data_IF_967012090922
#
_entry.id   IF_967012090922
#
_cell.length_a   1.000
_cell.length_b   1.000
_cell.length_c   1.000
_cell.angle_alpha   90.00
_cell.angle_beta   90.00
_cell.angle_gamma   90.00
#
_symmetry.space_group_name_H-M   'P 1'
#
loop_
_entity.id
_entity.type
_entity.pdbx_description
1 polymer ?
#
# COMPACT_ATOMS: atom_id res chain seq x y z
N UNK A 1 -16.61 32.07 -93.39
CA UNK A 1 -15.70 32.18 -93.89
C UNK A 1 -14.99 31.16 -93.16
N UNK A 2 -14.45 29.59 -93.99
CA UNK A 2 -13.50 29.27 -93.62
C UNK A 2 -12.34 29.17 -92.20
N UNK A 3 -12.40 27.97 -91.90
CA UNK A 3 -11.38 26.65 -92.32
C UNK A 3 -11.09 25.86 -90.97
N UNK A 4 -11.44 24.66 -91.67
CA UNK A 4 -10.82 23.28 -90.95
C UNK A 4 -9.54 23.62 -90.52
N UNK A 5 -9.03 22.68 -89.40
CA UNK A 5 -7.74 21.73 -89.11
C UNK A 5 -7.47 21.18 -87.71
N UNK A 6 -7.99 19.67 -88.35
CA UNK A 6 -7.21 18.34 -88.00
C UNK A 6 -6.64 18.25 -86.73
N UNK A 7 -6.66 17.74 -85.99
CA UNK A 7 -6.25 16.29 -85.14
C UNK A 7 -4.38 16.01 -85.09
N UNK A 8 -4.26 16.49 -83.68
CA UNK A 8 -3.02 15.14 -83.40
C UNK A 8 -3.73 14.66 -82.17
N UNK A 9 -3.56 13.17 -82.45
CA UNK A 9 -3.68 12.07 -81.03
C UNK A 9 -2.16 12.46 -79.89
N UNK A 10 -1.80 12.66 -78.69
CA UNK A 10 -0.88 11.96 -78.17
C UNK A 10 -1.62 11.03 -77.28
N UNK A 11 -0.23 9.83 -76.95
CA UNK A 11 -0.66 9.04 -75.88
C UNK A 11 -1.07 9.45 -74.62
N UNK A 12 -0.99 8.70 -73.87
CA UNK A 12 -1.64 8.95 -72.14
C UNK A 12 -0.18 8.47 -71.47
N UNK A 13 0.65 9.83 -71.09
CA UNK A 13 1.86 9.33 -70.31
C UNK A 13 1.31 8.30 -68.64
N UNK A 14 1.42 7.39 -68.38
CA UNK A 14 1.47 6.99 -67.04
C UNK A 14 2.02 7.56 -66.24
N UNK A 15 1.69 7.86 -65.51
CA UNK A 15 1.91 8.76 -64.44
C UNK A 15 1.48 7.50 -63.28
N UNK A 16 2.94 6.79 -62.87
CA UNK A 16 3.43 6.30 -61.51
C UNK A 16 2.95 6.71 -60.20
N UNK A 17 1.51 6.63 -59.67
CA UNK A 17 1.22 6.91 -58.61
C UNK A 17 1.45 6.17 -57.42
N UNK A 18 2.16 6.57 -56.95
CA UNK A 18 2.65 6.26 -55.93
C UNK A 18 1.79 6.40 -54.82
N UNK A 19 0.41 5.43 -54.65
CA UNK A 19 -0.20 4.96 -53.12
C UNK A 19 1.17 5.01 -52.16
N UNK A 20 0.54 6.08 -51.51
CA UNK A 20 1.24 6.24 -49.54
C UNK A 20 0.03 5.78 -49.26
N UNK A 21 0.58 4.60 -49.29
CA UNK A 21 -0.43 4.17 -47.99
C UNK A 21 -0.13 4.47 -46.81
N UNK A 22 -1.43 5.30 -46.97
CA UNK A 22 -1.70 5.66 -45.39
C UNK A 22 -1.94 4.54 -44.37
N UNK A 23 -0.95 4.63 -43.78
CA UNK A 23 -0.91 3.97 -42.57
C UNK A 23 -1.68 5.02 -41.58
N UNK A 24 -2.81 4.16 -41.37
CA UNK A 24 -4.23 4.59 -40.78
C UNK A 24 -3.09 4.06 -39.29
N UNK A 25 -2.72 4.92 -38.41
CA UNK A 25 -2.27 4.83 -37.35
C UNK A 25 -4.21 5.01 -36.56
N UNK A 26 -4.40 3.62 -36.62
CA UNK A 26 -4.72 3.23 -35.40
C UNK A 26 -3.78 2.81 -34.29
N UNK A 27 -3.56 4.06 -33.13
CA UNK A 27 -3.27 3.77 -32.35
C UNK A 27 -4.49 3.40 -31.73
N UNK A 28 -4.43 2.13 -31.53
CA UNK A 28 -5.40 1.67 -30.24
C UNK A 28 -4.76 1.64 -29.04
N UNK A 29 -5.86 2.63 -29.07
CA UNK A 29 -5.53 3.01 -27.22
C UNK A 29 -6.14 1.88 -26.90
N UNK A 30 -5.08 0.87 -26.54
CA UNK A 30 -5.67 0.04 -25.82
C UNK A 30 -6.34 0.18 -23.79
N UNK A 31 -7.08 0.36 -24.08
CA UNK A 31 -8.09 0.31 -22.51
C UNK A 31 -6.98 -0.62 -21.74
N UNK A 32 -6.94 -0.19 -20.35
CA UNK A 32 -6.48 -1.17 -19.56
C UNK A 32 -7.26 -1.71 -18.71
N UNK A 33 -6.92 -2.92 -18.21
CA UNK A 33 -7.73 -3.70 -17.36
C UNK A 33 -7.47 -3.07 -15.62
N UNK A 34 -8.47 -2.96 -15.13
CA UNK A 34 -8.70 -1.91 -13.72
C UNK A 34 -10.00 -2.87 -12.84
N UNK A 35 -9.76 -3.28 -11.64
CA UNK A 35 -11.12 -3.14 -10.91
C UNK A 35 -11.43 -1.83 -10.36
N UNK A 36 -12.46 -1.93 -10.63
CA UNK A 36 -13.42 -0.47 -10.15
C UNK A 36 -14.63 -0.30 -9.59
N UNK A 37 -15.53 0.74 -9.38
CA UNK A 37 -16.39 0.59 -8.47
C UNK A 37 -17.03 1.91 -8.62
N UNK A 38 -18.27 1.64 -8.29
CA UNK A 38 -19.04 3.38 -8.61
C UNK A 38 -19.77 3.64 -7.46
N UNK A 39 -19.78 2.79 -6.59
CA UNK A 39 -20.70 3.01 -5.02
C UNK A 39 -19.11 2.51 -3.83
N UNK A 40 -19.63 3.21 -2.53
CA UNK A 40 -19.07 1.79 -1.38
C UNK A 40 -19.70 1.03 -0.99
N UNK A 41 -18.70 -0.43 -0.70
CA UNK A 41 -19.69 -0.84 0.22
C UNK A 41 -18.89 -2.35 0.28
N UNK A 42 -19.34 -3.48 0.57
CA UNK A 42 -18.26 -4.56 0.63
C UNK A 42 -17.96 -4.93 -1.06
N UNK A 43 -16.62 -6.09 -0.60
CA UNK A 43 -16.08 -6.20 -1.88
C UNK A 43 -17.19 -6.80 -3.15
N UNK A 44 -18.38 -7.05 -2.89
CA UNK A 44 -19.46 -7.02 -4.06
C UNK A 44 -19.07 -6.06 -5.24
N UNK A 45 -19.18 -4.58 -4.65
CA UNK A 45 -18.97 -3.94 -5.62
C UNK A 45 -17.67 -4.07 -5.96
N UNK A 46 -16.61 -4.35 -6.29
CA UNK A 46 -16.22 -4.33 -6.84
C UNK A 46 -16.76 -5.09 -8.75
N UNK A 47 -15.72 -4.56 -9.56
CA UNK A 47 -15.84 -5.11 -11.27
C UNK A 47 -14.62 -5.13 -12.00
N UNK A 48 -14.45 -6.13 -12.29
CA UNK A 48 -13.46 -5.93 -13.36
C UNK A 48 -13.49 -5.01 -14.38
N UNK A 49 -13.07 -4.23 -14.80
CA UNK A 49 -13.59 -3.28 -15.97
C UNK A 49 -12.31 -2.52 -17.06
N UNK A 50 -12.79 -2.80 -18.25
CA UNK A 50 -11.43 -2.71 -19.57
C UNK A 50 -11.48 -0.68 -18.97
N UNK A 51 -11.11 0.03 -19.11
CA UNK A 51 -10.83 1.36 -19.21
C UNK A 51 -9.91 2.01 -19.72
N UNK A 52 -9.59 3.50 -19.92
CA UNK A 52 -8.83 4.06 -20.68
C UNK A 52 -7.46 4.36 -19.20
N UNK A 53 -6.07 4.24 -19.94
CA UNK A 53 -4.84 4.33 -19.22
C UNK A 53 -5.19 5.95 -18.69
N UNK A 54 -4.77 6.10 -17.63
CA UNK A 54 -4.56 7.34 -16.70
C UNK A 54 -3.98 8.51 -17.75
N UNK A 55 -4.35 9.53 -17.52
CA UNK A 55 -3.55 11.04 -18.11
C UNK A 55 -2.42 11.31 -16.78
N UNK A 56 -0.83 11.48 -17.09
CA UNK A 56 -0.47 11.63 -15.77
C UNK A 56 -0.33 13.53 -16.11
N UNK A 57 0.02 14.13 -14.76
CA UNK A 57 0.11 15.93 -14.53
C UNK A 57 1.70 15.47 -14.51
N UNK A 58 2.14 17.09 -14.68
CA UNK A 58 3.61 17.13 -14.85
C UNK A 58 4.66 16.36 -13.55
N UNK A 59 3.95 16.63 -12.40
CA UNK A 59 4.86 16.03 -11.34
C UNK A 59 4.25 14.79 -11.12
N UNK A 60 3.76 13.48 -12.25
CA UNK A 60 3.13 12.73 -11.54
C UNK A 60 3.87 11.22 -13.14
N UNK A 61 4.06 10.12 -12.64
CA UNK A 61 4.74 9.46 -13.28
C UNK A 61 3.70 7.81 -13.49
N UNK A 62 3.92 7.46 -14.68
CA UNK A 62 2.42 6.11 -15.40
C UNK A 62 3.59 5.12 -14.90
N UNK A 63 2.76 4.35 -13.98
CA UNK A 63 3.88 3.15 -13.29
C UNK A 63 2.82 1.88 -14.48
N UNK A 64 3.60 1.18 -14.95
CA UNK A 64 3.03 -0.51 -15.29
C UNK A 64 3.07 -1.30 -13.79
N UNK A 65 2.03 -1.87 -13.44
CA UNK A 65 2.05 -2.21 -12.33
C UNK A 65 2.45 -3.95 -12.55
N UNK A 66 2.82 -4.02 -11.97
CA UNK A 66 3.62 -5.67 -11.62
C UNK A 66 2.89 -6.49 -10.45
N UNK A 67 2.70 -5.63 -9.23
CA UNK A 67 1.82 -5.57 -8.01
C UNK A 67 1.67 -4.81 -7.51
N UNK A 68 0.62 -5.55 -6.67
CA UNK A 68 0.35 -4.07 -5.37
C UNK A 68 0.20 -4.76 -4.33
N UNK A 69 -0.23 -4.11 -3.42
CA UNK A 69 -0.92 -5.08 -1.56
C UNK A 69 -1.68 -4.47 -1.80
N UNK A 70 -2.22 -5.57 -0.64
CA UNK A 70 -3.85 -5.00 0.09
C UNK A 70 -3.37 -5.33 1.34
N UNK A 71 -4.18 -3.93 1.89
CA UNK A 71 -4.24 -3.56 3.08
C UNK A 71 -5.41 -3.06 4.03
N UNK A 72 -5.51 -2.77 4.86
CA UNK A 72 -6.84 -2.13 5.87
C UNK A 72 -7.19 -0.73 4.88
N UNK A 73 -6.12 -0.03 4.51
CA UNK A 73 -6.67 1.35 4.36
C UNK A 73 -7.49 1.32 3.07
N UNK A 74 -7.10 0.06 2.19
CA UNK A 74 -8.24 -0.53 0.81
C UNK A 74 -9.38 -0.65 1.22
N UNK A 75 -9.92 -1.59 2.44
CA UNK A 75 -10.92 -1.75 2.58
C UNK A 75 -11.44 -0.58 3.09
N UNK A 76 -11.05 0.61 3.78
CA UNK A 76 -11.55 1.36 4.28
C UNK A 76 -11.58 2.35 3.54
N UNK A 77 -11.07 2.98 2.30
CA UNK A 77 -11.93 3.84 1.22
C UNK A 77 -12.32 2.88 0.26
N UNK A 78 -12.70 1.28 0.07
CA UNK A 78 -13.61 0.34 -0.29
C UNK A 78 -15.43 0.97 0.07
N UNK A 79 -15.16 0.65 1.48
CA UNK A 79 -16.07 0.17 2.41
C UNK A 79 -16.67 1.77 2.42
N UNK A 80 -16.17 2.83 2.04
CA UNK A 80 -15.95 4.36 2.64
C UNK A 80 -16.44 4.35 4.31
N UNK A 81 -16.02 3.50 5.23
CA UNK A 81 -16.26 3.56 6.60
C UNK A 81 -14.41 3.92 6.94
N UNK A 82 -14.68 4.37 8.68
CA UNK A 82 -15.84 4.95 9.00
C UNK A 82 -15.65 6.26 7.96
N UNK A 83 -17.25 7.18 8.15
CA UNK A 83 -17.35 7.86 7.47
C UNK A 83 -16.85 9.09 7.49
N UNK A 84 -15.80 9.39 8.50
CA UNK A 84 -15.16 10.40 8.28
C UNK A 84 -13.91 10.59 6.85
N UNK A 85 -13.59 9.37 6.78
CA UNK A 85 -12.79 8.94 5.24
C UNK A 85 -13.41 9.57 4.64
N UNK A 86 -14.16 9.72 3.66
CA UNK A 86 -15.37 10.48 2.82
C UNK A 86 -15.02 11.63 2.61
N UNK A 87 -14.89 12.57 3.62
CA UNK A 87 -14.82 13.86 4.15
C UNK A 87 -13.25 14.14 3.58
N UNK A 88 -12.43 12.93 3.99
CA UNK A 88 -10.50 13.15 3.68
C UNK A 88 -10.49 12.97 2.06
N UNK A 89 -10.55 13.69 1.54
CA UNK A 89 -11.28 14.05 -0.20
C UNK A 89 -11.63 12.60 -1.10
N UNK A 90 -12.11 11.29 -0.63
CA UNK A 90 -12.46 10.34 -0.74
C UNK A 90 -13.72 10.21 -2.02
N UNK A 91 -14.31 11.51 -1.46
CA UNK A 91 -15.59 11.72 -2.10
C UNK A 91 -17.00 11.35 -1.16
N UNK A 92 -18.05 11.97 -1.08
CA UNK A 92 -19.15 12.31 0.45
C UNK A 92 -20.09 11.15 -0.22
N UNK A 93 -20.99 10.97 -1.82
CA UNK A 93 -21.84 10.27 -1.88
C UNK A 93 -20.75 9.07 -2.53
N UNK A 94 -19.98 9.28 -3.19
CA UNK A 94 -19.77 8.06 -4.45
C UNK A 94 -17.76 8.43 -3.88
N UNK A 95 -17.15 7.29 -4.33
CA UNK A 95 -16.18 7.26 -4.50
C UNK A 95 -15.52 8.37 -5.58
N UNK A 96 -14.31 9.29 -5.66
CA UNK A 96 -13.96 9.81 -6.26
C UNK A 96 -13.04 9.32 -7.46
N UNK A 97 -12.29 8.73 -7.44
CA UNK A 97 -11.69 7.63 -7.84
C UNK A 97 -12.20 6.39 -8.25
N UNK A 98 -12.72 5.51 -9.21
CA UNK A 98 -13.79 4.36 -9.17
C UNK A 98 -12.40 3.00 -8.90
N UNK A 99 -11.63 3.32 -9.49
CA UNK A 99 -10.31 2.13 -9.31
C UNK A 99 -9.32 2.47 -7.56
N UNK A 100 -9.54 1.36 -7.02
CA UNK A 100 -8.91 1.25 -5.77
C UNK A 100 -7.18 0.45 -6.05
N UNK A 101 -6.93 0.83 -4.48
CA UNK A 101 -5.74 -0.02 -4.57
C UNK A 101 -4.47 1.45 -4.35
N UNK A 102 -3.27 1.04 -3.45
CA UNK A 102 -2.51 1.94 -3.35
C UNK A 102 -0.91 1.47 -3.19
N UNK A 103 -0.66 0.49 -2.41
CA UNK A 103 0.81 -0.08 -2.79
C UNK A 103 1.07 -0.42 -4.23
N UNK A 104 2.43 -0.36 -4.45
CA UNK A 104 2.56 -0.30 -5.72
C UNK A 104 3.86 -1.16 -5.67
N UNK A 105 4.46 -2.03 -7.11
CA UNK A 105 5.64 -2.19 -7.15
C UNK A 105 5.76 -2.51 -8.51
N UNK A 106 6.60 -1.17 -9.85
CA UNK A 106 6.11 -1.68 -11.26
C UNK A 106 6.82 -1.31 -11.89
N UNK A 107 7.27 -0.80 -13.41
CA UNK A 107 7.89 -0.09 -13.74
C UNK A 107 7.63 1.18 -14.46
N UNK A 108 8.54 2.21 -14.73
CA UNK A 108 7.82 3.26 -14.95
C UNK A 108 8.22 3.90 -16.70
N UNK A 109 6.69 3.84 -17.01
CA UNK A 109 5.99 3.69 -18.55
C UNK A 109 6.78 5.38 -18.83
N UNK A 110 6.15 6.17 -18.11
CA UNK A 110 6.14 7.15 -18.59
C UNK A 110 6.25 8.80 -17.51
N UNK A 111 6.69 9.59 -17.80
CA UNK A 111 7.01 10.90 -16.82
C UNK A 111 6.72 12.06 -17.59
N UNK A 112 6.23 12.50 -16.07
CA UNK A 112 5.79 14.00 -16.49
C UNK A 112 6.98 15.10 -16.77
N UNK A 113 6.55 16.43 -16.99
CA UNK A 113 7.79 16.63 -17.53
C UNK A 113 8.89 17.52 -15.74
N UNK A 114 8.06 17.43 -14.81
CA UNK A 114 8.70 18.02 -13.69
C UNK A 114 9.40 16.65 -12.70
N UNK A 115 8.93 15.73 -13.30
CA UNK A 115 9.62 14.63 -12.97
C UNK A 115 11.47 14.65 -12.89
N UNK A 116 12.06 14.86 -11.59
CA UNK A 116 13.42 14.57 -12.19
C UNK A 116 14.41 12.85 -11.75
N UNK A 117 13.90 12.14 -10.76
CA UNK A 117 14.12 11.45 -9.79
C UNK A 117 14.33 9.91 -10.44
N UNK A 118 13.25 10.07 -11.69
CA UNK A 118 13.23 8.79 -12.30
C UNK A 118 12.94 9.34 -13.66
N UNK A 119 13.22 7.88 -14.79
CA UNK A 119 13.28 7.88 -15.73
C UNK A 119 12.19 6.69 -16.40
N UNK A 120 11.33 6.76 -17.64
CA UNK A 120 11.06 5.22 -18.27
C UNK A 120 11.94 3.97 -18.41
N UNK A 121 11.44 2.77 -18.15
CA UNK A 121 12.03 1.29 -17.56
C UNK A 121 12.96 1.82 -15.92
N UNK A 122 12.51 2.51 -14.92
CA UNK A 122 13.22 2.06 -13.31
C UNK A 122 12.08 1.62 -13.08
N UNK A 123 12.53 0.32 -12.29
CA UNK A 123 11.93 -0.60 -11.37
C UNK A 123 11.73 0.55 -9.94
N UNK A 124 10.06 0.52 -9.80
CA UNK A 124 9.98 1.03 -8.03
C UNK A 124 9.56 0.38 -7.56
N UNK A 125 9.01 1.10 -6.16
CA UNK A 125 7.73 0.45 -5.39
C UNK A 125 7.34 1.84 -4.71
N UNK A 126 6.16 2.14 -4.16
CA UNK A 126 5.80 3.06 -3.32
C UNK A 126 4.42 3.00 -3.24
N UNK A 127 3.27 4.46 -3.20
CA UNK A 127 2.46 4.68 -3.50
C UNK A 127 1.83 5.02 -5.02
N UNK A 128 0.77 4.63 -5.44
CA UNK A 128 0.56 4.87 -6.49
C UNK A 128 -1.34 4.92 -6.22
N UNK A 129 -1.68 5.87 -7.39
CA UNK A 129 -3.45 6.05 -7.31
C UNK A 129 -4.01 4.73 -8.21
N UNK A 130 -5.00 4.07 -7.69
CA UNK A 130 -5.77 2.98 -8.23
C UNK A 130 -4.73 1.76 -8.98
N UNK A 131 -3.65 1.53 -7.85
CA UNK A 131 -2.99 0.49 -8.53
C UNK A 131 -3.27 -0.91 -8.42
N UNK A 132 -4.96 -1.30 -8.51
CA UNK A 132 -5.45 -2.68 -8.93
C UNK A 132 -5.93 -2.58 -10.41
N UNK A 133 -4.78 -2.12 -11.01
CA UNK A 133 -5.35 -1.73 -12.87
C UNK A 133 -3.69 -2.24 -13.33
N UNK A 134 -3.98 -2.12 -14.48
CA UNK A 134 -2.26 -2.34 -15.24
C UNK A 134 -1.60 -1.38 -15.56
N UNK A 135 -2.23 0.02 -15.02
CA UNK A 135 -1.33 1.08 -14.87
C UNK A 135 -1.85 1.79 -14.07
N UNK A 136 -0.71 2.32 -13.16
CA UNK A 136 -1.66 3.94 -12.00
C UNK A 136 -0.62 4.92 -11.95
N UNK A 137 -0.96 6.00 -11.62
CA UNK A 137 -0.23 6.74 -11.65
C UNK A 137 -0.02 7.45 -9.80
N UNK A 138 1.65 8.09 -10.22
CA UNK A 138 2.20 7.98 -8.76
C UNK A 138 3.38 9.43 -8.40
N UNK A 139 3.33 9.71 -7.68
CA UNK A 139 3.64 11.48 -7.51
C UNK A 139 5.37 10.51 -7.21
N UNK A 140 6.93 11.55 -7.90
CA UNK A 140 8.08 10.58 -7.60
C UNK A 140 8.62 10.92 -6.29
N UNK A 141 7.92 11.95 -5.01
CA UNK A 141 8.04 12.04 -3.56
C UNK A 141 7.53 10.81 -2.68
N UNK A 142 6.75 9.83 -4.06
CA UNK A 142 5.71 8.66 -3.22
C UNK A 142 6.75 7.41 -3.66
N UNK A 143 7.40 7.35 -4.27
CA UNK A 143 8.01 6.31 -4.60
C UNK A 143 9.66 6.39 -4.29
N UNK A 144 10.17 5.09 -4.27
CA UNK A 144 11.53 4.73 -4.39
C UNK A 144 11.99 3.67 -4.86
N UNK A 145 13.54 3.67 -5.92
CA UNK A 145 14.04 2.26 -6.55
C UNK A 145 13.60 1.35 -6.05
N UNK A 146 13.29 0.15 -6.53
CA UNK A 146 12.82 -1.40 -6.11
C UNK A 146 14.34 -1.46 -5.29
N UNK A 147 13.99 -2.26 -4.19
CA UNK A 147 15.24 -2.84 -3.73
C UNK A 147 15.74 -4.08 -4.75
N UNK A 148 17.00 -4.31 -5.10
CA UNK A 148 17.68 -5.46 -5.99
C UNK A 148 17.43 -7.05 -5.77
N UNK A 149 17.01 -6.84 -4.01
CA UNK A 149 16.69 -8.14 -3.85
C UNK A 149 15.46 -8.67 -3.37
N UNK A 150 14.68 -8.10 -4.32
CA UNK A 150 12.84 -8.15 -3.88
C UNK A 150 12.33 -8.46 -5.50
N UNK A 151 11.60 -9.59 -5.60
CA UNK A 151 10.74 -9.82 -6.77
C UNK A 151 9.78 -8.03 -6.49
N UNK A 152 8.76 -8.01 -7.21
CA UNK A 152 7.99 -6.79 -7.10
C UNK A 152 6.76 -7.43 -6.67
N UNK A 153 6.28 -8.66 -6.39
CA UNK A 153 5.55 -9.14 -5.22
C UNK A 153 5.80 -8.73 -3.96
N UNK A 154 6.84 -9.04 -3.90
CA UNK A 154 7.57 -8.36 -2.53
C UNK A 154 8.06 -7.13 -2.29
N UNK A 155 8.40 -6.20 -3.14
CA UNK A 155 8.68 -5.19 -3.28
C UNK A 155 6.77 -4.48 -2.95
N UNK A 156 5.91 -4.84 -3.54
CA UNK A 156 4.41 -4.52 -3.02
C UNK A 156 4.34 -4.51 -1.85
N UNK A 157 4.44 -5.47 -0.84
CA UNK A 157 4.10 -5.88 0.36
C UNK A 157 4.39 -4.62 1.22
N UNK A 158 5.86 -3.81 0.82
CA UNK A 158 6.55 -2.99 1.71
C UNK A 158 5.95 -1.96 2.23
N UNK A 159 5.43 -1.08 1.18
CA UNK A 159 4.86 0.32 1.45
C UNK A 159 3.76 0.88 2.56
N UNK A 160 2.98 0.57 2.76
CA UNK A 160 2.20 1.50 3.63
C UNK A 160 2.47 0.63 4.85
N UNK A 161 2.48 -0.59 5.01
CA UNK A 161 2.76 -1.23 5.96
C UNK A 161 3.96 -0.95 6.77
N UNK A 162 5.70 -1.13 6.04
CA UNK A 162 6.48 -1.08 6.32
C UNK A 162 6.47 0.77 7.03
N UNK A 163 6.03 1.88 5.87
CA UNK A 163 5.85 3.08 6.63
C UNK A 163 5.15 3.02 7.96
N UNK A 164 4.16 2.25 8.27
CA UNK A 164 3.43 2.56 9.29
C UNK A 164 4.08 2.03 10.61
N UNK A 165 5.13 0.83 10.15
CA UNK A 165 5.70 0.36 11.44
C UNK A 165 7.00 1.34 11.32
N UNK A 166 7.79 1.74 10.71
CA UNK A 166 8.81 2.63 11.12
C UNK A 166 8.34 4.37 12.02
N UNK A 167 7.61 4.78 11.29
CA UNK A 167 7.06 5.94 11.76
C UNK A 167 6.36 5.23 13.68
N UNK A 168 5.31 4.39 13.01
CA UNK A 168 4.76 3.97 14.93
C UNK A 168 6.28 3.94 15.89
N UNK A 169 7.51 3.46 15.33
CA UNK A 169 8.43 2.97 15.96
C UNK A 169 9.82 3.95 16.40
N UNK A 170 9.68 4.77 15.09
CA UNK A 170 11.23 6.04 14.69
C UNK A 170 10.46 7.11 15.98
N UNK A 171 9.14 7.71 15.00
CA UNK A 171 9.08 9.04 15.08
C UNK A 171 8.19 8.75 16.36
N UNK A 172 7.21 8.29 16.69
CA UNK A 172 6.21 8.42 17.14
C UNK A 172 6.48 7.64 19.20
N UNK A 173 6.95 6.40 18.61
CA UNK A 173 7.49 5.40 19.66
C UNK A 173 8.79 6.21 20.09
N UNK A 174 9.83 6.54 19.38
CA UNK A 174 11.11 7.02 19.62
C UNK A 174 12.02 5.71 20.01
N UNK A 175 12.09 4.53 19.67
CA UNK A 175 12.77 3.42 20.38
C UNK A 175 13.91 3.52 20.32
N UNK A 176 14.76 2.92 21.12
CA UNK A 176 15.96 3.23 21.28
C UNK A 176 16.49 1.82 21.56
N UNK A 177 17.93 1.60 21.59
CA UNK A 177 18.58 0.03 21.63
C UNK A 177 18.56 -0.37 23.30
N UNK A 178 18.00 -1.51 23.46
CA UNK A 178 17.87 -2.27 24.52
C UNK A 178 16.52 -2.30 25.14
N UNK A 179 15.71 -1.25 24.86
CA UNK A 179 14.15 -1.03 25.14
C UNK A 179 13.47 -2.48 25.08
N UNK A 180 12.72 -2.29 25.85
CA UNK A 180 11.11 -3.51 25.58
C UNK A 180 10.29 -2.79 24.99
N UNK A 181 9.82 -3.75 24.01
CA UNK A 181 8.69 -3.56 22.98
C UNK A 181 7.46 -4.26 22.96
N UNK A 182 6.81 -4.20 22.97
CA UNK A 182 5.44 -5.11 22.76
C UNK A 182 4.80 -4.69 21.07
N UNK A 183 4.64 -5.30 20.75
CA UNK A 183 4.03 -5.77 18.92
C UNK A 183 2.87 -6.19 19.39
N UNK A 184 1.79 -5.41 19.33
CA UNK A 184 0.24 -6.01 19.30
C UNK A 184 -0.61 -6.18 17.88
N UNK A 185 -0.14 -7.31 17.60
CA UNK A 185 -0.82 -7.38 16.24
C UNK A 185 0.25 -8.03 15.32
N UNK A 186 1.68 -8.76 16.18
CA UNK A 186 2.69 -8.78 15.26
C UNK A 186 2.95 -9.97 14.35
N UNK A 187 1.69 -10.37 13.79
CA UNK A 187 1.92 -11.80 12.65
C UNK A 187 0.85 -10.83 11.40
N UNK A 188 0.34 -9.27 11.84
CA UNK A 188 0.15 -9.13 10.60
C UNK A 188 1.09 -8.19 9.53
N UNK A 189 0.05 -7.39 8.55
CA UNK A 189 0.87 -6.81 7.71
C UNK A 189 1.95 -5.49 8.43
N UNK A 190 1.32 -4.63 9.12
CA UNK A 190 2.04 -3.88 9.72
C UNK A 190 2.92 -4.46 10.95
N UNK A 191 2.32 -5.39 11.61
CA UNK A 191 3.02 -6.41 12.59
C UNK A 191 4.52 -6.63 12.36
N UNK A 192 4.73 -7.83 11.41
CA UNK A 192 5.66 -8.49 10.65
C UNK A 192 6.88 -7.22 10.55
N UNK A 193 6.49 -6.33 10.01
CA UNK A 193 7.11 -5.27 9.54
C UNK A 193 7.85 -4.61 11.00
N UNK A 194 6.91 -4.26 11.91
CA UNK A 194 7.44 -3.45 13.03
C UNK A 194 8.07 -4.41 13.88
N UNK A 195 8.36 -5.87 14.21
CA UNK A 195 9.12 -6.80 14.56
C UNK A 195 10.38 -6.85 14.33
N UNK A 196 10.92 -6.64 12.98
CA UNK A 196 11.89 -6.61 12.16
C UNK A 196 12.72 -5.75 12.18
N UNK A 197 11.74 -4.29 12.20
CA UNK A 197 12.53 -2.79 12.61
C UNK A 197 12.64 -2.44 13.85
N UNK A 198 12.21 -3.21 14.65
CA UNK A 198 12.28 -2.98 16.40
C UNK A 198 13.40 -3.65 16.72
N UNK A 199 13.72 -4.71 16.21
CA UNK A 199 14.53 -5.55 15.93
C UNK A 199 16.05 -4.89 15.52
N UNK A 200 15.60 -4.40 14.36
CA UNK A 200 16.90 -3.45 13.60
C UNK A 200 17.77 -2.24 14.49
N UNK A 201 16.54 -1.72 15.31
CA UNK A 201 16.87 -0.88 16.09
C UNK A 201 17.47 -1.20 17.74
N UNK A 202 17.98 -2.44 17.49
CA UNK A 202 18.40 -3.02 18.65
C UNK A 202 17.15 -3.10 20.00
N UNK A 203 16.33 -3.16 19.70
CA UNK A 203 14.91 -3.30 20.93
C UNK A 203 15.24 -4.88 21.12
N UNK A 204 14.48 -5.22 22.38
CA UNK A 204 14.07 -6.40 22.91
C UNK A 204 12.36 -7.26 22.48
N UNK A 205 11.81 -7.33 21.51
CA UNK A 205 11.07 -7.36 21.08
C UNK A 205 9.87 -8.64 21.72
N UNK A 206 8.78 -8.06 22.18
CA UNK A 206 7.59 -9.09 22.48
C UNK A 206 6.58 -9.11 21.50
N UNK A 207 6.29 -10.03 20.53
CA UNK A 207 5.01 -10.46 20.00
C UNK A 207 3.97 -11.05 20.42
N UNK A 208 2.84 -9.63 19.95
CA UNK A 208 1.09 -10.62 20.23
C UNK A 208 0.68 -10.77 19.64
N UNK A 209 0.27 -12.58 19.31
CA UNK A 209 -0.57 -13.35 17.87
C UNK A 209 -1.47 -14.16 18.82
N UNK A 210 -2.11 -14.68 17.95
CA UNK A 210 -2.46 -16.43 17.74
C UNK A 210 -1.55 -17.25 17.66
N UNK A 211 -2.00 -18.39 18.35
CA UNK A 211 -1.25 -20.02 18.27
C UNK A 211 -1.05 -20.32 17.26
N UNK A 212 -1.49 -20.01 16.15
CA UNK A 212 -1.25 -20.90 14.59
C UNK A 212 0.23 -19.66 14.33
N UNK A 213 0.21 -18.30 14.34
CA UNK A 213 1.13 -17.36 13.75
C UNK A 213 2.22 -16.99 14.93
N UNK A 214 2.81 -17.85 15.90
CA UNK A 214 3.49 -18.31 17.07
C UNK A 214 4.82 -18.20 16.56
N UNK A 215 4.98 -19.84 15.07
CA UNK A 215 6.10 -19.84 14.85
C UNK A 215 6.70 -18.84 13.85
N UNK A 216 5.82 -17.49 13.35
CA UNK A 216 5.89 -16.40 12.31
C UNK A 216 6.79 -15.75 13.11
N UNK A 217 6.08 -15.43 14.22
CA UNK A 217 6.25 -14.00 14.78
C UNK A 217 8.00 -14.51 15.45
N UNK A 218 8.07 -15.43 15.72
CA UNK A 218 9.60 -16.17 16.07
C UNK A 218 10.73 -16.18 15.56
N UNK A 219 10.28 -16.22 14.05
CA UNK A 219 11.17 -16.69 12.90
C UNK A 219 11.40 -15.39 12.46
N UNK A 220 10.77 -14.12 12.50
CA UNK A 220 10.88 -13.20 11.97
C UNK A 220 11.75 -12.30 13.24
N UNK A 221 12.19 -12.58 13.99
CA UNK A 221 12.93 -11.93 15.12
C UNK A 221 12.64 -11.57 16.65
N UNK A 222 11.18 -12.18 16.94
CA UNK A 222 10.82 -11.45 18.16
C UNK A 222 11.36 -12.56 19.53
N UNK A 223 11.81 -11.57 20.17
CA UNK A 223 12.79 -12.27 21.63
C UNK A 223 11.52 -13.42 22.59
N UNK A 224 10.80 -12.86 22.61
CA UNK A 224 9.21 -13.56 22.98
C UNK A 224 7.99 -13.09 22.59
N UNK A 225 7.20 -14.37 22.15
CA UNK A 225 5.76 -14.35 21.93
C UNK A 225 4.86 -14.92 22.78
N UNK A 226 4.09 -14.17 22.92
CA UNK A 226 2.55 -14.06 23.71
C UNK A 226 1.58 -14.41 22.84
N UNK A 227 0.98 -16.03 23.33
CA UNK A 227 -0.13 -16.08 22.39
C UNK A 227 -1.66 -16.14 22.80
N UNK A 228 -2.19 -14.62 22.59
CA UNK A 228 -3.76 -14.28 23.29
C UNK A 228 -4.64 -15.35 23.52
N UNK A 229 -4.61 -16.05 23.25
CA UNK A 229 -5.60 -17.29 23.37
C UNK A 229 -5.13 -18.26 24.42
N UNK A 230 -4.47 -18.27 25.03
CA UNK A 230 -3.58 -18.96 25.92
C UNK A 230 -3.55 -18.12 27.30
N UNK A 231 -2.59 -16.90 26.88
CA UNK A 231 -2.24 -16.08 28.06
C UNK A 231 -2.82 -14.81 27.82
N UNK A 232 -2.63 -13.75 29.09
CA UNK A 232 -2.86 -12.27 28.91
C UNK A 232 -1.49 -11.68 28.59
N UNK A 233 -1.31 -10.86 27.61
CA UNK A 233 -0.03 -10.21 27.55
C UNK A 233 0.11 -9.10 29.38
N UNK A 234 -1.53 -8.42 29.48
CA UNK A 234 -1.72 -8.07 30.87
C UNK A 234 -1.87 -8.65 32.24
N UNK A 235 -1.31 -9.86 32.33
CA UNK A 235 -1.26 -10.56 33.52
C UNK A 235 -0.27 -11.01 34.08
N UNK A 236 1.08 -10.16 33.50
CA UNK A 236 2.27 -10.85 33.53
C UNK A 236 3.26 -9.34 34.81
N UNK A 237 4.30 -9.52 34.94
CA UNK A 237 4.92 -8.31 36.07
C UNK A 237 6.07 -7.41 34.99
N UNK A 238 5.96 -8.84 33.75
CA UNK A 238 6.38 -7.67 32.36
C UNK A 238 5.90 -6.30 32.23
N UNK A 239 7.09 -5.30 32.31
CA UNK A 239 6.66 -3.90 31.58
C UNK A 239 7.42 -3.54 30.31
N UNK A 240 6.44 -2.24 29.93
CA UNK A 240 7.84 -2.41 28.41
C UNK A 240 8.00 -0.84 28.30
N UNK A 241 8.76 -0.74 27.42
CA UNK A 241 9.02 1.23 27.52
C UNK A 241 8.13 1.65 26.00
N UNK A 242 7.66 0.90 25.29
CA UNK A 242 6.98 0.81 24.40
C UNK A 242 6.12 0.10 23.74
N UNK A 243 5.02 0.44 23.55
CA UNK A 243 3.54 -0.39 23.26
C UNK A 243 3.62 -0.40 21.57
N UNK A 244 3.53 -0.73 20.59
CA UNK A 244 2.74 -0.13 19.27
C UNK A 244 1.52 -1.38 19.20
N UNK A 245 0.79 -0.82 19.05
CA UNK A 245 -1.20 -1.43 19.27
C UNK A 245 -1.44 -1.13 17.77
N UNK A 246 -1.20 -2.23 16.72
CA UNK A 246 -1.80 -2.55 15.86
C UNK A 246 -2.97 -3.13 15.69
N UNK A 247 -3.38 -4.47 16.10
CA UNK A 247 -4.33 -5.14 15.80
C UNK A 247 -5.23 -5.44 17.37
N UNK A 248 -5.08 -4.23 17.98
CA UNK A 248 -5.78 -4.33 19.08
C UNK A 248 -6.86 -3.54 19.96
N UNK A 249 -7.99 -4.62 20.39
CA UNK A 249 -9.41 -4.26 20.74
C UNK A 249 -8.86 -4.02 22.69
N UNK A 250 -7.37 -3.76 23.00
CA UNK A 250 -7.31 -3.81 24.19
C UNK A 250 -7.89 -2.48 25.48
N UNK A 251 -8.53 -2.29 26.14
CA UNK A 251 -8.62 -1.05 26.86
C UNK A 251 -7.54 -0.09 26.88
N UNK A 252 -7.60 1.07 27.09
CA UNK A 252 -6.52 1.76 27.47
C UNK A 252 -6.08 1.60 28.73
N UNK A 253 -6.77 1.20 29.73
CA UNK A 253 -6.15 1.15 31.50
C UNK A 253 -5.12 -0.12 31.32
N UNK A 254 -5.51 -1.61 30.14
CA UNK A 254 -5.16 -2.74 30.66
C UNK A 254 -3.60 -2.25 30.03
N UNK A 255 -3.30 -1.19 28.51
CA UNK A 255 -2.28 -1.21 27.68
C UNK A 255 -1.72 -0.29 28.53
N UNK A 256 -2.13 0.55 29.47
CA UNK A 256 -0.59 1.24 30.43
C UNK A 256 -0.47 0.48 31.68
N UNK A 257 -1.44 -0.28 32.13
CA UNK A 257 -0.86 -1.47 33.14
C UNK A 257 0.08 -2.05 32.26
N UNK A 258 0.69 -2.62 31.33
CA UNK A 258 1.79 -2.97 31.22
C UNK A 258 3.18 -2.32 30.65
N UNK A 259 2.55 -0.52 30.91
CA UNK A 259 4.01 0.31 30.75
C UNK A 259 4.79 0.29 31.23
N UNK A 260 5.68 0.54 31.69
CA UNK A 260 6.49 1.50 32.87
C UNK A 260 5.98 3.23 33.00
N UNK A 261 6.45 3.80 33.88
CA UNK A 261 5.56 4.65 33.79
C UNK A 261 6.41 5.81 33.14
N UNK A 262 6.92 5.93 32.28
CA UNK A 262 7.34 6.75 31.57
C UNK A 262 7.21 6.15 29.87
N UNK A 263 6.77 4.74 29.63
CA UNK A 263 6.72 4.46 28.61
C UNK A 263 5.50 4.97 27.59
N UNK A 264 5.68 4.91 26.42
CA UNK A 264 5.02 5.64 25.35
C UNK A 264 3.95 4.26 24.56
N UNK A 265 2.53 4.55 24.73
CA UNK A 265 1.78 3.78 23.80
C UNK A 265 1.70 4.44 22.43
N UNK A 266 2.30 3.97 21.20
CA UNK A 266 1.50 3.82 19.61
C UNK A 266 0.35 3.45 19.39
N UNK A 267 -0.92 3.89 18.87
CA UNK A 267 -1.96 3.10 18.66
C UNK A 267 -2.20 3.27 17.15
N UNK A 268 -1.79 2.17 16.20
CA UNK A 268 -1.27 2.25 14.85
C UNK A 268 -2.84 1.83 14.10
N UNK A 269 -3.56 1.16 14.63
CA UNK A 269 -4.49 0.63 14.07
C UNK A 269 -5.88 0.38 15.17
N UNK A 270 -6.58 -0.91 15.36
CA UNK A 270 -7.76 -0.62 16.47
C UNK A 270 -9.30 -0.62 15.62
N UNK A 271 -9.46 -1.48 14.87
CA UNK A 271 -10.80 -0.93 14.14
C UNK A 271 -12.07 -1.81 15.37
N UNK A 272 -13.29 -0.95 15.32
CA UNK A 272 -14.73 -1.80 15.56
C UNK A 272 -15.50 -1.19 14.67
N UNK A 273 -16.38 -2.36 14.77
CA UNK A 273 -17.46 -1.89 14.35
C UNK A 273 -18.42 -0.58 13.75
N UNK A 274 -18.27 0.11 14.13
CA UNK A 274 -18.50 1.43 14.48
C UNK A 274 -18.44 2.41 13.27
N UNK A 275 -19.83 2.48 12.37
CA UNK A 275 -19.71 3.29 11.00
C UNK A 275 -18.98 4.54 11.04
N UNK A 276 -19.38 5.29 12.69
CA UNK A 276 -19.10 6.67 12.68
C UNK A 276 -17.41 7.00 13.22
N UNK A 277 -17.17 6.27 14.25
CA UNK A 277 -15.91 6.52 14.65
C UNK A 277 -14.63 5.57 14.40
N UNK A 278 -14.87 3.94 13.70
CA UNK A 278 -14.28 3.20 13.65
C UNK A 278 -13.44 2.33 14.43
N UNK A 279 -13.56 2.76 15.72
CA UNK A 279 -12.59 2.73 17.00
C UNK A 279 -11.46 3.39 17.00
N UNK A 280 -11.66 5.07 16.75
CA UNK A 280 -10.84 6.10 17.07
C UNK A 280 -11.40 6.80 18.24
N UNK A 281 -12.53 6.57 18.91
CA UNK A 281 -13.01 7.08 20.01
C UNK A 281 -11.22 6.56 21.24
N UNK A 282 -10.84 5.20 21.09
CA UNK A 282 -9.97 5.07 21.73
C UNK A 282 -8.46 5.77 21.85
N UNK A 283 -8.26 6.08 20.10
CA UNK A 283 -7.06 6.75 19.98
C UNK A 283 -7.21 8.36 20.51
N UNK A 284 -8.26 9.22 20.39
CA UNK A 284 -8.99 10.09 20.87
C UNK A 284 -8.90 10.51 22.94
N UNK A 285 -9.25 9.15 23.72
CA UNK A 285 -9.15 9.44 24.54
C UNK A 285 -7.99 9.02 24.90
N UNK A 286 -6.84 8.44 24.30
CA UNK A 286 -4.95 8.20 24.20
C UNK A 286 -4.69 9.70 24.73
N UNK A 287 -5.10 10.25 23.17
CA UNK A 287 -4.47 11.50 23.45
C UNK A 287 -5.13 12.88 24.21
N UNK A 288 -6.51 12.51 24.77
CA UNK A 288 -6.72 13.04 25.61
C UNK A 288 -6.09 13.04 27.69
N UNK A 289 -6.08 11.58 27.49
CA UNK A 289 -5.65 11.54 28.82
C UNK A 289 -3.81 12.23 28.87
N UNK A 290 -3.18 12.00 27.75
CA UNK A 290 -1.95 11.63 27.78
C UNK A 290 -1.14 12.82 28.36
N UNK A 291 -1.77 14.16 28.30
CA UNK A 291 -0.89 15.16 29.32
C UNK A 291 -1.24 15.10 30.95
N UNK A 292 -2.35 13.93 31.17
CA UNK A 292 -2.63 13.85 32.91
C UNK A 292 -2.16 12.61 33.64
N UNK A 293 -1.11 12.14 32.78
CA UNK A 293 -0.21 10.91 33.20
C UNK A 293 1.08 11.20 33.05
N UNK A 294 2.05 10.16 33.16
CA UNK A 294 3.42 10.20 32.94
C UNK A 294 3.63 9.22 31.92
N UNK A 295 3.32 8.60 31.42
CA UNK A 295 3.40 8.09 30.34
C UNK A 295 2.78 8.62 29.01
N UNK A 296 3.53 8.65 27.75
CA UNK A 296 2.65 9.13 26.79
C UNK A 296 2.27 8.39 25.62
N UNK A 297 0.84 9.01 25.51
CA UNK A 297 -0.32 7.93 24.83
C UNK A 297 -0.70 8.85 23.85
N UNK A 298 -0.19 8.06 22.32
CA UNK A 298 -0.62 8.56 21.06
C UNK A 298 -1.12 7.45 20.24
N UNK A 299 -1.40 8.21 18.74
CA UNK A 299 -2.15 7.94 17.36
C UNK A 299 -1.11 9.07 16.65
N UNK A 300 -0.62 8.44 15.28
CA UNK A 300 -0.98 8.60 13.94
C UNK A 300 -1.23 8.49 12.77
N UNK A 301 -1.31 9.06 11.61
CA UNK A 301 -1.93 8.82 10.19
C UNK A 301 -0.18 8.76 10.06
N UNK A 302 -0.32 7.67 9.11
CA UNK A 302 0.74 7.61 7.90
C UNK A 302 1.29 8.63 7.23
N UNK A 303 2.60 9.12 7.08
CA UNK A 303 2.81 9.93 6.08
C UNK A 303 3.78 9.20 4.93
N UNK A 304 3.37 9.44 3.81
CA UNK A 304 4.09 8.61 2.54
C UNK A 304 4.62 9.35 1.78
N UNK A 305 5.99 8.92 1.80
CA UNK A 305 7.22 9.72 1.70
C UNK A 305 8.35 9.11 0.92
N UNK A 306 9.31 9.66 0.37
CA UNK A 306 10.43 8.82 -0.66
C UNK A 306 11.06 8.69 0.88
N UNK A 307 11.53 9.89 1.05
CA UNK A 307 12.95 9.53 2.34
C UNK A 307 12.35 8.09 3.14
N UNK A 308 11.10 8.28 3.73
CA UNK A 308 10.85 6.99 4.68
C UNK A 308 11.46 5.44 3.73
N UNK A 309 10.58 5.59 2.66
CA UNK A 309 11.03 4.46 1.53
C UNK A 309 12.41 4.27 1.28
N UNK A 310 13.12 5.32 1.29
CA UNK A 310 14.69 5.12 0.89
C UNK A 310 14.82 3.94 2.03
N UNK A 311 14.53 4.41 3.49
CA UNK A 311 14.95 3.82 4.43
C UNK A 311 14.71 2.84 5.11
N UNK A 312 13.07 2.47 4.45
CA UNK A 312 12.56 1.02 4.11
C UNK A 312 13.67 -0.12 3.20
N UNK A 313 13.89 0.63 2.07
CA UNK A 313 14.57 0.20 1.24
C UNK A 313 16.49 -0.35 1.56
N UNK A 314 16.94 0.51 2.26
CA UNK A 314 18.17 0.01 2.97
C UNK A 314 18.18 -1.05 4.22
N UNK A 315 16.84 -0.74 5.01
CA UNK A 315 17.06 -1.90 6.02
C UNK A 315 16.99 -3.39 4.98
N UNK A 316 16.71 -3.12 3.71
CA UNK A 316 15.83 -4.23 2.93
C UNK A 316 17.22 -5.03 2.60
N UNK A 317 18.13 -4.16 2.01
CA UNK A 317 19.26 -4.20 1.43
C UNK A 317 20.14 -4.84 2.41
N UNK A 318 20.39 -4.11 3.74
CA UNK A 318 20.81 -4.54 4.57
C UNK A 318 20.77 -5.73 5.37
N UNK A 319 19.64 -6.53 4.84
CA UNK A 319 19.03 -8.30 4.77
C UNK A 319 18.27 -8.23 6.43
N UNK A 320 17.89 -6.79 6.78
CA UNK A 320 17.21 -6.81 8.50
C UNK A 320 16.03 -6.71 8.44
N UNK A 321 15.54 -6.55 7.12
CA UNK A 321 14.00 -6.45 6.46
C UNK A 321 13.56 -7.47 5.47
N UNK A 322 13.16 -8.36 5.93
CA UNK A 322 12.34 -9.36 4.92
C UNK A 322 10.41 -9.15 4.99
N UNK A 323 9.88 -8.20 3.51
CA UNK A 323 8.39 -8.45 3.19
C UNK A 323 8.13 -10.06 3.49
N UNK A 324 6.97 -9.96 4.44
CA UNK A 324 6.15 -11.58 4.36
C UNK A 324 4.98 -11.57 3.87
N UNK A 325 5.51 -12.29 2.88
CA UNK A 325 3.28 -12.59 1.98
C UNK A 325 3.13 -13.90 2.56
N UNK A 326 1.64 -13.33 2.76
CA UNK A 326 0.87 -14.37 3.08
C UNK A 326 0.12 -15.44 1.91
N UNK A 327 0.02 -14.46 0.83
CA UNK A 327 -0.88 -14.72 -0.21
C UNK A 327 -0.81 -13.83 -1.10
N UNK A 328 -0.99 -14.37 -2.51
CA UNK A 328 -1.16 -13.57 -3.76
C UNK A 328 -2.38 -14.00 -4.50
N UNK A 329 -3.17 -13.29 -4.81
CA UNK A 329 -4.05 -13.17 -6.00
C UNK A 329 -3.98 -12.70 -7.13
N UNK A 330 -4.74 -12.64 -8.43
CA UNK A 330 -4.64 -11.94 -9.67
C UNK A 330 -5.47 -10.61 -9.47
N UNK A 331 -5.24 -10.23 -10.34
CA UNK A 331 -6.24 -8.68 -10.78
C UNK A 331 -7.53 -8.93 -10.55
N UNK A 332 -8.19 -10.27 -11.19
CA UNK A 332 -9.57 -10.54 -11.19
C UNK A 332 -10.19 -10.95 -9.74
N UNK A 333 -9.16 -11.46 -8.80
CA UNK A 333 -9.47 -12.06 -7.23
C UNK A 333 -9.65 -10.93 -6.43
N UNK A 334 -9.14 -9.78 -6.93
CA UNK A 334 -9.06 -8.22 -5.83
C UNK A 334 -9.97 -8.49 -4.92
N UNK A 335 -11.71 -9.31 -4.73
CA UNK A 335 -12.71 -8.84 -4.27
C UNK A 335 -12.37 -10.47 -3.38
N UNK A 336 -11.78 -10.93 -4.13
CA UNK A 336 -11.34 -12.39 -2.83
C UNK A 336 -10.34 -11.70 -1.65
N UNK A 337 -9.12 -10.98 -2.54
CA UNK A 337 -7.90 -10.97 -1.99
C UNK A 337 -8.79 -9.86 -0.81
N UNK A 338 -9.69 -9.06 -0.88
CA UNK A 338 -9.89 -8.46 0.42
C UNK A 338 -10.84 -8.81 1.41
N UNK A 339 -11.80 -10.01 0.68
CA UNK A 339 -12.86 -10.67 1.84
C UNK A 339 -11.32 -11.44 2.69
N UNK A 340 -10.86 -12.18 2.02
CA UNK A 340 -9.94 -12.81 2.91
C UNK A 340 -8.50 -12.15 4.00
N UNK A 341 -8.76 -10.86 4.11
CA UNK A 341 -8.06 -9.95 4.76
C UNK A 341 -9.17 -9.56 5.76
N UNK A 342 -10.78 -9.18 5.58
CA UNK A 342 -11.62 -9.06 6.41
C UNK A 342 -11.38 -10.27 7.43
N UNK A 343 -11.53 -11.50 6.96
CA UNK A 343 -11.10 -12.61 7.93
C UNK A 343 -10.30 -12.76 9.09
N UNK A 344 -9.19 -11.72 8.88
CA UNK A 344 -8.43 -11.54 9.96
C UNK A 344 -7.64 -12.68 10.19
N UNK A 345 -7.31 -13.48 9.21
CA UNK A 345 -6.50 -14.70 9.50
C UNK A 345 -5.25 -14.42 8.30
N UNK A 346 -4.62 -13.41 7.76
CA UNK A 346 -3.55 -12.98 7.13
C UNK A 346 -2.62 -12.99 8.14
N UNK A 347 -1.14 -14.11 7.51
CA UNK A 347 -0.34 -14.03 7.90
C UNK A 347 0.95 -13.04 7.58
N UNK A 348 1.07 -11.78 7.44
CA UNK A 348 1.82 -10.97 6.66
C UNK A 348 0.77 -10.26 5.42
N UNK A 349 1.54 -10.08 4.48
CA UNK A 349 0.69 -9.53 3.55
C UNK A 349 -0.29 -10.04 2.54
N UNK A 350 -1.35 -9.34 1.91
CA UNK A 350 -1.39 -9.57 0.82
C UNK A 350 -1.47 -8.72 -0.26
N UNK A 351 -1.07 -10.03 -1.62
CA UNK A 351 -0.77 -8.84 -2.88
C UNK A 351 -1.44 -9.39 -3.75
N UNK A 352 -1.76 -8.50 -4.37
CA UNK A 352 -2.26 -8.55 -5.99
C UNK A 352 -0.95 -8.90 -7.49
N UNK A 353 -1.26 -9.50 -8.06
CA UNK A 353 0.08 -9.63 -8.98
C UNK A 353 -0.72 -9.41 -10.55
N UNK A 354 0.32 -8.88 -11.04
CA UNK A 354 -0.78 -8.79 -12.90
C UNK A 354 0.64 -8.87 -13.51
N UNK A 355 -0.30 -9.75 -14.52
CA UNK A 355 0.12 -10.10 -15.37
C UNK A 355 0.37 -9.67 -16.89
N UNK A 356 1.35 -9.22 -17.27
CA UNK A 356 1.44 -8.01 -18.37
C UNK A 356 1.82 -9.32 -19.89
N UNK A 357 0.61 -9.41 -20.96
CA UNK A 357 0.42 -10.32 -22.34
C UNK A 357 1.86 -8.99 -23.03
N UNK A 358 2.89 -9.32 -22.87
CA UNK A 358 4.35 -8.99 -23.37
C UNK A 358 3.90 -9.69 -24.58
N UNK A 359 3.32 -9.14 -25.85
CA UNK A 359 3.01 -9.10 -27.13
C UNK A 359 4.50 -8.81 -27.55
N UNK A 360 5.54 -9.54 -27.63
CA UNK A 360 6.70 -9.43 -28.55
C UNK A 360 5.61 -9.36 -29.89
#
# INVERSE_FOLDING_TARGET
>A
VFTRRKSKEAEPSTSTGTQIRRFELEDLDVGMKAIARDAYGSPTVLERRDIDKPEIGDAEMLVRVHAAGVDRGVWHVMAGLPYPIRLAGYGLRAPKNPVIGSDVAGVVETVGNDVTRFQPGDEVFGIGKGTFAEYACALEDKLAPKPTKLTFEQAAAVSISGLTALQGLRDHGRVKPGQKVLVIGASGGVGTFAVQIAKAFGAQVTGVCSTTKVDLVRSIGADHVIDYTREDFAEGEQRYDLILDIGGNSSLSRLRHVLTSKGTLVIAGGETEGRWLGGTDRQIRALLLSPFVGQKLGTFVCSENHEDMIVLKDLIEAGKLTPVIDRTFSLSEVPEAIRYLEEGHARGKVVITLEHNDRI
#
